data_IF_250526121209
#
_entry.id   IF_250526121209
#
_cell.length_a   1.000
_cell.length_b   1.000
_cell.length_c   1.000
_cell.angle_alpha   90.00
_cell.angle_beta   90.00
_cell.angle_gamma   90.00
#
_symmetry.space_group_name_H-M   'P 1'
#
loop_
_entity.id
_entity.type
_entity.pdbx_description
1 polymer ?
#
# COMPACT_ATOMS: atom_id res chain seq x y z
N UNK A 1 22.33 6.97 13.07
CA UNK A 1 21.01 7.91 12.86
C UNK A 1 19.99 7.06 13.54
N UNK A 2 19.58 6.27 14.72
CA UNK A 2 18.96 5.38 14.62
C UNK A 2 17.55 5.69 15.28
N UNK A 3 16.59 5.56 14.41
CA UNK A 3 15.37 6.38 14.41
C UNK A 3 14.35 4.68 14.82
N UNK A 4 14.98 4.14 15.73
CA UNK A 4 14.12 2.52 15.98
C UNK A 4 13.02 3.35 16.32
N UNK A 5 12.07 3.03 15.30
CA UNK A 5 10.48 2.81 15.48
C UNK A 5 10.38 1.49 16.58
N UNK A 6 9.70 2.39 17.92
CA UNK A 6 9.68 1.22 19.01
C UNK A 6 8.16 0.70 18.71
N UNK A 7 7.73 -0.46 17.42
CA UNK A 7 6.71 -1.23 17.51
C UNK A 7 7.05 -2.54 18.55
N UNK A 8 6.48 -2.77 19.12
CA UNK A 8 6.48 -4.27 20.00
C UNK A 8 6.77 -5.33 18.37
N UNK A 9 7.25 -6.09 18.84
CA UNK A 9 7.04 -7.33 17.75
C UNK A 9 5.94 -8.22 17.43
N UNK A 10 5.01 -7.96 18.17
CA UNK A 10 4.05 -8.37 18.09
C UNK A 10 2.71 -7.39 17.16
N UNK A 11 3.37 -5.94 17.33
CA UNK A 11 2.60 -5.41 16.45
C UNK A 11 3.19 -5.45 14.82
N UNK A 12 4.62 -5.82 14.80
CA UNK A 12 5.49 -6.13 13.17
C UNK A 12 4.33 -7.39 13.07
N UNK A 13 4.42 -8.71 13.79
CA UNK A 13 3.92 -9.96 13.82
C UNK A 13 2.59 -9.62 13.45
N UNK A 14 1.51 -9.15 13.51
CA UNK A 14 -0.22 -8.88 13.16
C UNK A 14 0.07 -8.32 12.00
N UNK A 15 0.95 -6.85 12.13
CA UNK A 15 0.93 -6.22 10.60
C UNK A 15 1.17 -7.16 9.46
N UNK A 16 2.25 -8.08 9.56
CA UNK A 16 2.31 -8.92 8.67
C UNK A 16 1.91 -10.08 7.98
N UNK A 17 1.00 -10.70 9.33
CA UNK A 17 -0.24 -11.39 8.73
C UNK A 17 -1.14 -10.39 7.52
N UNK A 18 -1.51 -9.45 8.20
CA UNK A 18 -3.01 -8.83 7.32
C UNK A 18 -2.17 -8.60 6.52
N UNK A 19 -1.03 -8.04 6.22
CA UNK A 19 -0.38 -7.96 4.40
C UNK A 19 -0.45 -9.33 3.67
N UNK A 20 -0.39 -10.30 4.43
CA UNK A 20 0.15 -12.13 3.45
C UNK A 20 -1.77 -12.43 3.39
N UNK A 21 -2.57 -11.52 4.36
CA UNK A 21 -3.97 -12.02 3.97
C UNK A 21 -5.00 -10.85 2.68
N UNK A 22 -4.16 -9.68 2.83
CA UNK A 22 -4.48 -8.36 1.42
C UNK A 22 -3.95 -9.38 0.61
N UNK A 23 -2.88 -9.85 0.42
CA UNK A 23 -2.24 -10.37 -0.99
C UNK A 23 -2.69 -11.82 -1.05
N UNK A 24 -3.06 -12.59 -0.59
CA UNK A 24 -3.75 -13.60 -0.67
C UNK A 24 -5.38 -13.98 -1.28
N UNK A 25 -5.90 -12.65 -0.92
CA UNK A 25 -7.52 -12.10 -0.78
C UNK A 25 -7.53 -12.02 -2.24
N UNK A 26 -6.57 -11.00 -2.54
CA UNK A 26 -6.45 -10.34 -3.89
C UNK A 26 -6.66 -11.64 -5.45
N UNK A 27 -6.67 -12.63 -4.91
CA UNK A 27 -6.72 -13.55 -5.83
C UNK A 27 -5.84 -13.80 -7.08
N UNK A 28 -5.15 -12.53 -7.22
CA UNK A 28 -4.02 -12.27 -8.78
C UNK A 28 -3.17 -13.62 -9.02
N UNK A 29 -2.47 -13.70 -9.60
CA UNK A 29 -1.13 -14.42 -10.16
C UNK A 29 0.06 -14.18 -9.69
N UNK A 30 0.16 -12.73 -8.98
CA UNK A 30 1.22 -11.89 -8.30
C UNK A 30 1.72 -12.78 -7.35
N UNK A 31 0.26 -13.44 -6.40
CA UNK A 31 1.02 -13.49 -5.38
C UNK A 31 1.81 -15.24 -5.36
N UNK A 32 1.61 -15.98 -6.29
CA UNK A 32 2.06 -17.03 -6.78
C UNK A 32 3.50 -16.89 -7.26
N UNK A 33 3.87 -15.66 -8.74
CA UNK A 33 4.93 -15.21 -8.56
C UNK A 33 6.02 -14.88 -7.40
N UNK A 34 5.26 -14.08 -6.68
CA UNK A 34 6.02 -13.49 -5.27
C UNK A 34 6.32 -14.24 -4.28
N UNK A 35 5.64 -15.51 -3.82
CA UNK A 35 5.97 -16.28 -2.98
C UNK A 35 7.63 -17.19 -3.46
N UNK A 36 8.03 -16.98 -4.93
CA UNK A 36 9.17 -17.62 -5.64
C UNK A 36 10.52 -16.84 -4.91
N UNK A 37 9.90 -15.36 -4.17
CA UNK A 37 10.91 -14.77 -3.60
C UNK A 37 11.88 -15.59 -2.38
N UNK A 38 13.14 -15.08 -2.00
CA UNK A 38 13.71 -15.21 -0.34
C UNK A 38 12.73 -14.27 0.51
N UNK A 39 12.65 -14.99 1.64
CA UNK A 39 12.02 -14.31 2.82
C UNK A 39 11.91 -12.96 3.03
N UNK A 40 12.89 -12.49 2.68
CA UNK A 40 13.18 -10.60 3.06
C UNK A 40 12.26 -10.36 1.80
N UNK A 41 13.00 -10.70 0.58
CA UNK A 41 12.22 -9.75 -0.38
C UNK A 41 10.70 -9.79 -0.95
N UNK A 42 10.17 -11.34 -0.47
CA UNK A 42 9.37 -11.86 -0.25
C UNK A 42 8.16 -10.61 0.32
N UNK A 43 8.18 -10.92 1.85
CA UNK A 43 7.86 -9.56 2.37
C UNK A 43 7.64 -8.37 2.24
N UNK A 44 8.73 -7.53 1.65
CA UNK A 44 8.67 -6.61 1.43
C UNK A 44 7.77 -6.54 0.11
N UNK A 45 7.94 -7.42 -0.95
CA UNK A 45 7.51 -7.35 -2.20
C UNK A 45 5.79 -7.73 -1.25
N UNK A 46 5.39 -8.20 -0.88
CA UNK A 46 3.90 -8.55 -0.29
C UNK A 46 3.01 -6.73 0.35
N UNK A 47 3.97 -6.61 1.59
CA UNK A 47 3.82 -5.51 1.82
C UNK A 47 3.56 -3.77 1.08
N UNK A 48 4.37 -4.04 -0.24
CA UNK A 48 4.20 -2.86 -1.17
C UNK A 48 3.11 -3.40 -1.72
N UNK A 49 2.65 -4.39 -2.13
CA UNK A 49 1.50 -5.27 -2.99
C UNK A 49 0.51 -4.61 -2.37
N UNK A 50 0.62 -5.25 -1.47
CA UNK A 50 -1.23 -4.87 -0.17
C UNK A 50 -1.32 -2.98 0.16
N UNK A 51 -0.25 -2.46 0.05
CA UNK A 51 -0.33 -0.97 0.14
C UNK A 51 -1.13 -0.18 -1.53
N UNK A 52 -0.40 -1.01 -2.89
CA UNK A 52 -1.07 -0.35 -4.04
C UNK A 52 -2.12 -1.12 -4.37
N UNK A 53 -2.53 -2.57 -3.53
CA UNK A 53 -4.00 -2.49 -3.65
C UNK A 53 -5.01 -2.13 -2.83
N UNK A 54 -4.95 -1.46 -1.90
CA UNK A 54 -5.53 -0.61 -1.15
C UNK A 54 -6.33 0.50 -1.65
N UNK A 55 -4.69 1.65 -1.75
CA UNK A 55 -5.27 2.60 -2.44
C UNK A 55 -6.15 2.78 -4.03
N UNK A 56 -5.71 1.43 -4.73
CA UNK A 56 -6.59 0.91 -5.86
C UNK A 56 -7.61 0.76 -5.10
N UNK A 57 -7.88 0.22 -4.53
CA UNK A 57 -9.95 -0.31 -4.22
C UNK A 57 -10.12 1.11 -3.52
N UNK A 58 -9.60 2.02 -2.80
CA UNK A 58 -10.42 3.25 -2.88
C UNK A 58 -10.49 4.33 -4.27
N UNK A 59 -9.92 4.11 -4.89
CA UNK A 59 -10.07 4.89 -6.41
C UNK A 59 -11.20 4.05 -7.15
N UNK A 60 -10.96 2.93 -7.14
CA UNK A 60 -12.09 1.97 -7.73
C UNK A 60 -13.37 1.77 -7.10
N UNK A 61 -13.62 2.29 -5.90
CA UNK A 61 -14.63 1.83 -4.90
C UNK A 61 -16.31 2.66 -5.55
N UNK A 62 -17.41 2.18 -5.40
CA UNK A 62 -18.38 3.17 -5.99
C UNK A 62 -18.47 4.38 -5.02
N UNK A 63 -17.98 4.45 -4.00
CA UNK A 63 -17.88 5.74 -3.03
C UNK A 63 -18.12 7.54 -3.59
N UNK A 64 -18.80 8.24 -2.99
CA UNK A 64 -18.61 8.99 -3.78
C UNK A 64 -17.16 9.89 -3.35
N UNK A 65 -16.93 11.37 -4.47
CA UNK A 65 -15.44 11.53 -5.24
C UNK A 65 -14.85 12.46 -3.88
N UNK A 66 -15.68 12.54 -2.35
CA UNK A 66 -14.89 12.96 -1.96
C UNK A 66 -14.83 12.11 -0.74
N UNK A 67 -15.68 10.94 -0.33
CA UNK A 67 -14.86 10.27 0.42
C UNK A 67 -13.48 9.69 -0.04
N UNK A 68 -13.58 9.43 -1.23
CA UNK A 68 -12.27 8.83 -2.12
C UNK A 68 -11.08 9.55 -1.54
N UNK A 69 -11.42 10.95 -2.22
CA UNK A 69 -9.86 11.64 -1.66
C UNK A 69 -9.84 12.49 0.23
N UNK A 70 -10.60 11.86 0.95
CA UNK A 70 -10.68 11.91 2.14
C UNK A 70 -9.76 10.01 2.38
N UNK A 71 -10.19 9.12 1.97
CA UNK A 71 -9.50 8.23 2.51
C UNK A 71 -7.96 7.84 1.85
N UNK A 72 -7.79 8.67 0.79
CA UNK A 72 -6.41 8.87 0.00
C UNK A 72 -5.69 9.87 0.66
N UNK A 73 -6.30 11.01 1.06
CA UNK A 73 -5.64 11.67 2.19
C UNK A 73 -4.36 11.05 3.52
N UNK A 74 -5.82 10.58 3.99
CA UNK A 74 -4.99 9.61 5.05
C UNK A 74 -3.84 8.89 4.89
N UNK A 75 -4.32 7.96 3.12
CA UNK A 75 -2.67 7.21 3.17
C UNK A 75 -1.80 7.90 3.16
N UNK A 76 -1.91 9.44 2.34
CA UNK A 76 -0.65 10.36 2.42
C UNK A 76 0.15 10.22 3.23
N UNK A 77 -1.16 10.72 4.64
CA UNK A 77 -0.33 10.65 5.69
C UNK A 77 0.29 9.93 6.82
N UNK A 78 0.11 8.82 6.48
CA UNK A 78 0.23 7.63 6.81
C UNK A 78 1.67 7.05 6.29
N UNK A 79 1.96 7.19 4.87
CA UNK A 79 2.78 7.21 4.26
C UNK A 79 4.14 8.50 4.79
N UNK A 80 3.72 9.44 5.50
CA UNK A 80 4.76 10.57 5.97
C UNK A 80 4.61 10.05 7.19
N UNK A 81 3.99 9.32 7.97
CA UNK A 81 4.27 8.80 9.43
C UNK A 81 5.01 7.78 9.21
N UNK A 82 5.23 6.96 8.31
CA UNK A 82 5.96 6.00 8.39
C UNK A 82 7.83 6.26 8.05
N UNK A 83 7.50 7.25 7.53
CA UNK A 83 8.93 7.96 7.05
C UNK A 83 9.45 8.66 7.95
N UNK A 84 8.31 9.22 9.04
CA UNK A 84 8.69 9.84 10.71
C UNK A 84 9.26 9.09 11.50
N UNK A 85 8.79 7.41 11.25
CA UNK A 85 9.13 6.43 12.10
C UNK A 85 8.10 6.76 13.17
N UNK A 86 6.63 6.67 12.88
CA UNK A 86 5.18 6.56 13.17
C UNK A 86 4.01 5.98 13.01
N UNK A 87 4.19 5.61 11.91
CA UNK A 87 3.03 4.29 11.16
C UNK A 87 2.35 3.90 11.89
N UNK A 88 0.89 3.79 11.86
CA UNK A 88 -0.17 3.49 12.55
C UNK A 88 -0.80 2.35 12.02
N UNK A 89 -1.14 2.39 10.88
CA UNK A 89 -1.76 1.30 9.74
C UNK A 89 -0.45 0.03 9.34
N UNK A 90 -1.47 -1.15 9.46
CA UNK A 90 -0.82 -2.22 9.71
C UNK A 90 0.26 -2.22 8.37
N UNK A 91 0.02 -2.14 7.45
CA UNK A 91 0.21 -2.06 5.96
C UNK A 91 1.37 -1.25 5.83
N UNK A 92 1.23 0.28 6.80
CA UNK A 92 2.55 1.06 6.96
C UNK A 92 3.55 0.50 7.86
N UNK A 93 3.03 -0.32 8.87
CA UNK A 93 3.88 -0.45 10.05
C UNK A 93 4.74 -1.93 9.36
N UNK A 94 4.14 -3.03 8.23
CA UNK A 94 4.86 -3.81 7.48
C UNK A 94 6.04 -3.47 6.50
N UNK A 95 5.50 -2.26 5.84
CA UNK A 95 6.79 -1.65 4.88
C UNK A 95 7.87 -0.77 5.79
N UNK A 96 7.94 -0.60 6.83
CA UNK A 96 8.39 0.20 8.03
C UNK A 96 9.81 -0.85 7.58
N UNK A 97 10.28 -1.90 7.80
CA UNK A 97 11.28 -2.82 7.15
C UNK A 97 12.09 -2.80 5.76
N UNK A 98 11.09 -2.75 5.08
CA UNK A 98 11.74 -3.18 3.37
C UNK A 98 11.60 -1.97 3.00
N UNK A 99 11.06 -0.42 3.61
CA UNK A 99 11.74 1.19 3.71
C UNK A 99 13.05 1.17 3.85
N UNK A 100 13.04 0.69 5.00
CA UNK A 100 14.78 1.23 5.66
C UNK A 100 15.70 -0.10 4.93
N UNK A 101 15.43 -1.64 4.70
CA UNK A 101 16.44 -2.31 3.89
C UNK A 101 16.61 -2.12 2.55
N UNK A 102 15.56 -1.49 1.90
CA UNK A 102 15.89 -1.31 0.23
C UNK A 102 16.24 0.38 -0.73
N UNK A 103 15.86 1.12 0.67
CA UNK A 103 15.76 2.45 0.35
C UNK A 103 14.82 3.13 -0.46
N UNK A 104 13.21 2.90 -0.58
CA UNK A 104 12.52 2.95 -0.76
C UNK A 104 11.83 4.43 -0.65
N UNK A 105 11.86 4.69 -2.26
CA UNK A 105 11.55 6.62 -1.87
C UNK A 105 10.01 7.02 -1.31
N UNK A 106 10.19 8.01 -0.34
CA UNK A 106 8.73 8.43 -0.14
C UNK A 106 7.75 9.38 -0.91
N UNK A 107 8.94 9.52 -2.50
CA UNK A 107 8.30 10.28 -3.13
C UNK A 107 7.54 9.28 -4.55
N UNK A 108 8.06 7.71 -3.96
CA UNK A 108 7.61 6.80 -5.51
C UNK A 108 6.08 6.28 -4.45
N UNK A 109 6.11 6.24 -3.40
CA UNK A 109 4.44 5.95 -2.84
C UNK A 109 3.51 6.76 -2.63
N UNK A 110 4.24 8.59 -2.74
CA UNK A 110 3.13 9.33 -2.58
C UNK A 110 2.98 9.46 -4.17
N UNK A 111 3.17 9.59 -5.74
CA UNK A 111 3.13 9.69 -6.15
C UNK A 111 2.47 8.42 -7.16
N UNK A 112 2.41 7.18 -6.54
CA UNK A 112 1.22 6.40 -6.38
C UNK A 112 -0.03 6.87 -6.28
N UNK A 113 -0.10 7.39 -4.98
CA UNK A 113 -1.40 8.11 -4.71
C UNK A 113 -1.96 9.52 -5.32
N UNK A 114 -1.35 9.92 -5.83
CA UNK A 114 -1.10 10.93 -7.11
C UNK A 114 -2.20 10.35 -8.43
N UNK A 115 -1.14 9.49 -9.21
CA UNK A 115 -2.20 8.85 -9.55
C UNK A 115 -3.69 7.59 -9.50
N UNK A 116 -3.99 7.45 -8.11
CA UNK A 116 -5.17 6.80 -7.71
C UNK A 116 -5.82 8.53 -7.57
N UNK A 117 -5.53 9.23 -7.33
CA UNK A 117 -6.35 10.70 -7.10
C UNK A 117 -7.07 11.06 -8.39
N UNK A 118 -6.11 10.72 -9.42
CA UNK A 118 -6.18 11.55 -10.52
C UNK A 118 -7.55 9.95 -10.98
N UNK A 119 -7.28 9.20 -11.22
CA UNK A 119 -7.91 8.16 -11.68
C UNK A 119 -9.20 7.90 -10.96
N UNK A 120 -9.47 7.97 -9.37
CA UNK A 120 -10.19 8.22 -9.01
C UNK A 120 -11.75 9.68 -9.36
N UNK A 121 -10.75 10.66 -9.89
CA UNK A 121 -11.65 11.66 -10.78
C UNK A 121 -12.29 11.95 -11.77
N UNK A 122 -11.23 11.02 -12.18
CA UNK A 122 -11.29 10.67 -13.87
C UNK A 122 -13.06 9.60 -14.00
N UNK A 123 -14.36 9.80 -14.29
CA UNK A 123 -14.88 8.56 -14.87
C UNK A 123 -15.11 8.66 -16.21
N UNK A 124 -13.88 7.96 -16.87
CA UNK A 124 -13.36 7.57 -17.86
C UNK A 124 -14.22 6.71 -18.62
N UNK A 125 -15.32 7.15 -18.52
CA UNK A 125 -16.35 6.16 -19.72
C UNK A 125 -15.58 5.87 -21.14
N UNK A 126 -14.95 4.77 -21.34
CA UNK A 126 -14.75 4.58 -22.76
C UNK A 126 -15.75 4.66 -23.21
N UNK A 127 -16.20 5.12 -24.55
CA UNK A 127 -17.84 4.64 -25.01
C UNK A 127 -17.41 3.26 -25.82
N UNK A 128 -18.09 2.38 -25.66
CA UNK A 128 -18.07 1.29 -26.28
C UNK A 128 -18.09 1.60 -28.10
N UNK A 129 -17.05 1.47 -28.35
CA UNK A 129 -17.33 1.56 -30.12
C UNK A 129 -18.07 0.24 -30.58
N UNK A 130 -19.01 0.42 -31.00
CA UNK A 130 -20.25 -0.56 -31.61
C UNK A 130 -19.58 -0.91 -32.88
N UNK A 131 -19.60 -2.44 -32.41
CA UNK A 131 -19.13 -3.42 -33.35
C UNK A 131 -19.71 -3.35 -34.53
#
# INVERSE_FOLDING_TARGET
MDNLVTLSEAEVGRAREQVEQIVRASGTTFYWAMRLLPGEKRRAMFAVYAFCRIVDDIADDPNPLDVKKRELARWRDEIRALYSGRPKDPVAIALAEPVAHFGLAEADFQAVIDGMETDAAETLRLATRDE
#
